data_IF_877339543067
#
_entry.id   IF_877339543067
#
_cell.length_a   1.000
_cell.length_b   1.000
_cell.length_c   1.000
_cell.angle_alpha   90.00
_cell.angle_beta   90.00
_cell.angle_gamma   90.00
#
_symmetry.space_group_name_H-M   'P 1'
#
loop_
_entity.id
_entity.type
_entity.pdbx_description
1 polymer ?
#
# COMPACT_ATOMS: atom_id res chain seq x y z
N UNK A 1 -13.27 9.67 -2.59
CA UNK A 1 -12.86 8.44 -3.61
C UNK A 1 -13.27 7.62 -2.79
N UNK A 2 -13.70 6.06 -2.99
CA UNK A 2 -13.18 4.62 -2.21
C UNK A 2 -12.25 4.21 -2.47
N UNK A 3 -11.35 4.43 -3.91
CA UNK A 3 -10.66 4.18 -4.57
C UNK A 3 -8.80 3.40 -3.65
N UNK A 4 -8.83 4.35 -2.60
CA UNK A 4 -7.75 3.98 -1.91
C UNK A 4 -7.86 3.31 -0.48
N UNK A 5 -8.88 2.59 -0.76
CA UNK A 5 -8.98 1.05 0.68
C UNK A 5 -8.76 2.14 2.20
N UNK A 6 -8.70 1.08 3.09
CA UNK A 6 -8.41 1.54 4.57
C UNK A 6 -7.13 2.13 4.62
N UNK A 7 -6.67 3.56 4.65
CA UNK A 7 -5.22 3.84 4.83
C UNK A 7 -4.89 3.67 5.92
N UNK A 8 -3.96 3.42 6.51
CA UNK A 8 -2.65 3.09 7.31
C UNK A 8 -1.54 4.07 7.18
N UNK A 9 -1.37 4.48 6.32
CA UNK A 9 -0.44 5.53 6.69
C UNK A 9 -0.37 6.59 4.98
N UNK A 10 0.12 7.60 4.90
CA UNK A 10 0.32 8.43 3.73
C UNK A 10 1.62 8.48 3.47
N UNK A 11 1.88 9.23 2.26
CA UNK A 11 3.17 10.03 1.79
C UNK A 11 2.44 10.68 0.15
N UNK A 12 2.92 11.98 0.56
CA UNK A 12 2.56 12.65 -1.35
C UNK A 12 4.08 13.23 -1.48
N UNK A 13 4.52 12.82 -2.91
CA UNK A 13 5.83 13.36 -3.49
C UNK A 13 5.42 14.26 -3.65
N UNK A 14 6.58 15.50 -4.42
CA UNK A 14 6.68 16.80 -4.68
C UNK A 14 5.81 17.07 -6.50
N UNK A 15 5.46 15.93 -6.86
CA UNK A 15 5.00 15.58 -7.96
C UNK A 15 3.15 15.12 -7.97
N UNK A 16 2.81 15.53 -6.58
CA UNK A 16 1.30 14.87 -6.41
C UNK A 16 1.07 13.44 -6.52
N UNK A 17 2.12 12.87 -6.41
CA UNK A 17 1.72 11.70 -6.46
C UNK A 17 1.04 11.01 -5.09
N UNK A 18 0.62 10.48 -4.46
CA UNK A 18 -0.14 10.14 -3.65
C UNK A 18 0.53 8.71 -3.39
N UNK A 19 0.96 8.09 -2.09
CA UNK A 19 1.20 6.88 -1.81
C UNK A 19 0.33 6.39 -0.69
N UNK A 20 -0.41 5.51 -0.48
CA UNK A 20 -1.01 5.30 0.45
C UNK A 20 -1.12 3.58 0.92
N UNK A 21 -0.59 3.00 2.16
CA UNK A 21 -0.75 2.11 2.90
C UNK A 21 -1.81 1.57 3.13
N UNK A 22 -2.13 0.25 3.04
CA UNK A 22 -3.21 -0.65 3.48
C UNK A 22 -2.78 -1.95 4.22
N UNK A 23 -2.39 -1.96 5.03
CA UNK A 23 -1.98 -3.31 6.55
C UNK A 23 -3.05 -3.78 6.80
N UNK A 24 -4.32 -3.56 6.92
CA UNK A 24 -5.53 -4.35 7.78
C UNK A 24 -6.82 -4.29 6.79
N UNK A 25 -6.91 -4.32 6.03
CA UNK A 25 -7.93 -4.41 5.03
C UNK A 25 -8.33 -6.04 5.05
N UNK A 26 -9.48 -6.36 5.60
CA UNK A 26 -9.97 -7.94 5.77
C UNK A 26 -11.80 -7.96 5.66
N UNK A 27 -12.07 -8.68 5.43
CA UNK A 27 -13.36 -9.63 5.14
C UNK A 27 -13.91 -9.15 6.71
N UNK A 28 -14.14 -8.54 7.76
CA UNK A 28 -13.97 -8.57 8.89
C UNK A 28 -13.95 -6.70 9.29
N UNK A 29 -12.39 -6.44 8.93
CA UNK A 29 -12.18 -5.06 9.42
C UNK A 29 -12.38 -3.80 8.17
N UNK A 30 -12.57 -4.22 7.06
CA UNK A 30 -12.97 -3.09 5.69
C UNK A 30 -13.23 -4.37 4.80
N UNK A 31 -15.09 -4.59 5.10
CA UNK A 31 -16.07 -5.38 3.53
C UNK A 31 -15.36 -4.73 2.72
N UNK A 32 -15.19 -5.58 1.26
CA UNK A 32 -15.17 -4.66 -0.29
C UNK A 32 -13.83 -6.00 -0.97
N UNK A 33 -13.63 -6.85 -0.34
CA UNK A 33 -12.86 -7.54 -1.40
C UNK A 33 -11.42 -6.49 -1.47
N UNK A 34 -10.98 -6.28 -1.08
CA UNK A 34 -9.52 -5.00 -1.05
C UNK A 34 -8.49 -5.95 -0.78
N UNK A 35 -7.62 -5.64 -1.26
CA UNK A 35 -6.41 -6.23 -1.92
C UNK A 35 -5.34 -5.52 -0.83
N UNK A 36 -4.72 -5.41 0.00
CA UNK A 36 -3.85 -5.16 1.45
C UNK A 36 -2.32 -4.84 0.29
N UNK A 37 -1.39 -3.72 0.54
CA UNK A 37 -0.40 -3.31 0.09
C UNK A 37 -0.54 -2.08 -0.25
N UNK A 38 0.22 -1.07 -1.01
CA UNK A 38 0.53 0.27 -1.12
C UNK A 38 -0.23 0.83 -2.55
N UNK A 39 -1.05 1.40 -2.53
CA UNK A 39 -1.74 2.39 -3.89
C UNK A 39 -0.74 3.19 -4.04
N UNK A 40 -0.70 3.56 -5.23
CA UNK A 40 0.09 4.78 -5.92
C UNK A 40 -1.02 5.54 -6.96
N UNK A 41 -1.19 6.90 -6.95
CA UNK A 41 -1.97 7.56 -7.39
C UNK A 41 -1.90 8.99 -7.38
N UNK A 42 -2.60 9.87 -8.05
CA UNK A 42 -2.61 10.96 -8.57
C UNK A 42 -3.20 11.62 -6.93
N UNK A 43 -2.72 12.89 -6.32
CA UNK A 43 -3.57 13.37 -4.90
C UNK A 43 -4.46 14.42 -5.32
N UNK A 44 -4.22 14.93 -6.59
CA UNK A 44 -5.29 15.97 -7.87
C UNK A 44 -6.39 15.17 -7.87
N UNK A 45 -6.65 14.52 -8.43
CA UNK A 45 -7.94 13.52 -8.30
C UNK A 45 -8.47 12.48 -8.05
N UNK A 46 -7.46 11.48 -6.80
CA UNK A 46 -7.56 10.74 -6.18
C UNK A 46 -8.06 9.13 -7.17
N UNK A 47 -7.14 9.15 -8.43
CA UNK A 47 -6.94 7.66 -9.11
C UNK A 47 -5.84 7.43 -8.72
N UNK A 48 -6.03 5.73 -8.88
CA UNK A 48 -5.10 5.06 -8.62
C UNK A 48 -4.98 4.51 -9.23
N UNK A 49 -3.16 3.98 -9.68
CA UNK A 49 -3.07 4.32 -10.97
C UNK A 49 -1.95 2.55 -10.54
N UNK A 50 -1.73 2.51 -9.58
CA UNK A 50 -0.43 0.87 -9.24
C UNK A 50 -0.93 0.37 -7.51
N UNK A 51 -0.60 -0.79 -7.71
CA UNK A 51 -0.74 -1.43 -6.13
C UNK A 51 0.69 -2.12 -6.13
N UNK A 52 1.51 -2.14 -5.31
CA UNK A 52 2.30 -2.54 -4.37
C UNK A 52 1.50 -3.61 -3.21
N UNK A 53 1.06 -4.84 -4.38
CA UNK A 53 0.30 -5.94 -3.33
C UNK A 53 0.97 -6.15 -2.04
N UNK A 54 0.26 -6.66 -1.25
CA UNK A 54 0.80 -7.89 0.02
C UNK A 54 1.23 -9.05 -0.26
N UNK A 55 2.44 -9.63 -0.47
CA UNK A 55 2.84 -10.82 -0.91
C UNK A 55 2.48 -12.04 0.49
N UNK A 56 1.93 -11.85 2.05
CA UNK A 56 1.15 -12.51 2.55
C UNK A 56 -0.56 -12.82 2.20
N UNK A 57 -1.03 -11.87 1.96
CA UNK A 57 -2.21 -11.84 1.92
C UNK A 57 -2.46 -11.71 0.52
N UNK A 58 -2.65 -12.81 -0.85
CA UNK A 58 -2.80 -12.61 -1.76
C UNK A 58 -4.31 -12.36 -2.36
N UNK A 59 -5.05 -13.37 -1.39
CA UNK A 59 -6.11 -13.69 -1.68
C UNK A 59 -7.02 -12.76 -0.55
N UNK A 60 -7.94 -11.36 -1.24
CA UNK A 60 -8.69 -10.91 -0.26
C UNK A 60 -9.75 -11.20 0.71
N UNK A 61 -10.08 -12.66 0.26
CA UNK A 61 -11.04 -12.81 0.80
C UNK A 61 -11.09 -13.63 1.61
N UNK A 62 -9.79 -14.21 1.98
CA UNK A 62 -9.29 -15.07 3.06
C UNK A 62 -7.93 -14.57 4.06
N UNK A 63 -7.91 -12.96 3.77
CA UNK A 63 -7.24 -12.35 4.82
C UNK A 63 -7.56 -12.27 6.19
N UNK A 64 -7.15 -12.42 6.75
CA UNK A 64 -7.39 -12.30 8.35
C UNK A 64 -7.08 -10.89 8.98
N UNK A 65 -7.66 -10.39 9.98
CA UNK A 65 -7.69 -9.75 10.98
C UNK A 65 -6.32 -9.38 11.45
N UNK A 66 -5.16 -8.55 11.55
CA UNK A 66 -4.05 -8.21 12.02
C UNK A 66 -3.74 -7.57 11.10
N UNK A 67 -2.48 -6.61 10.93
CA UNK A 67 -1.41 -5.97 10.61
C UNK A 67 -0.59 -6.95 9.61
N UNK A 68 -0.37 -6.85 7.87
CA UNK A 68 0.39 -6.92 7.29
C UNK A 68 0.88 -6.18 6.21
N UNK A 69 1.53 -6.37 5.10
CA UNK A 69 2.51 -5.64 4.31
C UNK A 69 2.76 -3.92 4.80
N UNK A 70 2.41 -2.76 4.64
CA UNK A 70 2.91 -1.69 5.06
C UNK A 70 1.80 -0.98 5.80
N UNK A 71 2.33 -0.57 7.11
CA UNK A 71 1.37 0.34 7.60
C UNK A 71 1.45 2.01 7.66
N UNK A 72 3.30 2.05 7.16
CA UNK A 72 3.53 3.29 6.70
C UNK A 72 4.37 3.22 5.68
N UNK A 73 4.30 4.31 4.82
CA UNK A 73 5.12 4.48 3.58
C UNK A 73 5.82 5.81 3.55
N UNK A 74 6.76 5.65 3.07
CA UNK A 74 8.01 6.63 2.51
C UNK A 74 8.73 6.44 1.19
N UNK A 75 8.72 7.33 0.42
CA UNK A 75 9.26 7.07 -0.92
C UNK A 75 10.84 7.84 -0.93
N UNK A 76 11.87 7.66 -1.50
CA UNK A 76 13.22 8.31 -1.76
C UNK A 76 13.24 9.14 -3.05
N UNK A 77 14.28 9.35 -3.29
CA UNK A 77 14.26 10.53 -4.36
C UNK A 77 14.94 10.08 -5.63
N UNK A 78 15.09 8.84 -5.62
CA UNK A 78 15.02 7.54 -6.65
C UNK A 78 13.45 6.99 -6.78
N UNK A 79 12.74 7.70 -6.33
CA UNK A 79 11.31 6.67 -6.46
C UNK A 79 11.37 5.47 -5.69
N UNK A 80 12.03 4.91 -4.88
CA UNK A 80 12.17 3.61 -4.33
C UNK A 80 10.67 4.26 -3.35
N UNK A 81 10.25 2.61 -2.76
CA UNK A 81 9.47 2.90 -2.25
C UNK A 81 9.30 2.02 -0.32
N UNK A 82 9.79 2.57 0.75
CA UNK A 82 9.66 1.78 1.48
C UNK A 82 8.55 1.79 2.64
N UNK A 83 8.03 0.70 2.92
CA UNK A 83 6.97 0.31 3.68
C UNK A 83 7.62 -0.17 5.34
N UNK A 84 6.67 0.56 6.11
CA UNK A 84 7.14 0.00 7.51
C UNK A 84 6.52 -1.40 7.98
N UNK A 85 6.35 -2.71 7.62
CA UNK A 85 5.82 -3.77 8.03
C UNK A 85 5.48 -3.74 9.58
N UNK A 86 4.66 -3.87 10.38
CA UNK A 86 4.64 -3.43 11.65
C UNK A 86 4.44 -5.34 11.85
N UNK A 87 3.33 -5.69 11.25
CA UNK A 87 3.27 -7.67 11.47
C UNK A 87 4.55 -8.30 11.04
N UNK A 88 5.37 -7.94 9.53
CA UNK A 88 6.34 -8.64 9.14
C UNK A 88 7.10 -8.42 10.31
N UNK A 89 7.57 -7.05 10.88
CA UNK A 89 8.66 -6.72 11.72
C UNK A 89 9.86 -6.74 10.74
N UNK A 90 9.61 -6.07 9.60
CA UNK A 90 10.36 -5.46 8.79
C UNK A 90 10.31 -3.90 7.95
N UNK A 91 11.45 -3.29 7.48
CA UNK A 91 11.52 -2.29 6.94
C UNK A 91 11.37 -2.89 5.12
N UNK A 92 10.95 -2.85 4.28
CA UNK A 92 11.01 -3.60 3.21
C UNK A 92 10.76 -2.43 2.20
N UNK A 93 11.76 -2.74 1.13
CA UNK A 93 12.10 -1.29 0.15
C UNK A 93 11.56 -2.55 -1.66
N UNK A 94 10.85 -1.08 -1.82
CA UNK A 94 10.09 -2.16 -3.33
C UNK A 94 11.22 -0.57 -4.52
N UNK A 95 11.98 -1.30 -5.22
CA UNK A 95 12.12 -0.60 -6.46
C UNK A 95 11.45 -1.36 -7.78
N UNK A 96 11.36 -0.10 -8.96
CA UNK A 96 11.19 -0.50 -10.12
C UNK A 96 12.00 -1.59 -10.65
N UNK A 97 11.91 -3.13 -11.71
CA UNK A 97 13.08 -3.81 -12.17
C UNK A 97 12.96 -2.51 -13.19
N UNK A 98 14.36 -2.63 -13.02
CA UNK A 98 15.27 -2.23 -14.26
C UNK A 98 14.47 -3.09 -15.58
N UNK A 99 14.06 -2.37 -16.48
CA UNK A 99 14.40 -3.25 -17.92
C UNK A 99 15.39 -3.87 -17.96
N UNK A 100 15.27 -5.38 -18.74
CA UNK A 100 15.96 -5.90 -19.03
C UNK A 100 16.12 -5.82 -20.47
#
# INVERSE_FOLDING_TARGET
TKDFSRISGLFIDKNDRLYAADSESSPTSHPGGWKRGIRIGSAKDLKVMYLIPDPENPDPAKTTAGTSAAEGVAVDAQGNVYGAEVGPKAVKKYAKKSAT
#
